data_IF_026323875768
#
_entry.id   IF_026323875768
#
_cell.length_a   1.000
_cell.length_b   1.000
_cell.length_c   1.000
_cell.angle_alpha   90.00
_cell.angle_beta   90.00
_cell.angle_gamma   90.00
#
_symmetry.space_group_name_H-M   'P 1'
#
loop_
_entity.id
_entity.type
_entity.pdbx_description
1 polymer ?
#
# COMPACT_ATOMS: atom_id res chain seq x y z
N UNK A 1 -6.74 14.48 -6.09
CA UNK A 1 -8.23 13.84 -5.92
C UNK A 1 -8.44 12.90 -7.37
N UNK A 2 -8.76 11.77 -7.66
CA UNK A 2 -9.16 11.24 -8.26
C UNK A 2 -10.07 11.83 -9.80
N UNK A 3 -10.00 11.65 -11.09
CA UNK A 3 -10.65 12.64 -11.22
C UNK A 3 -11.81 12.27 -12.21
N UNK A 4 -12.35 11.13 -12.20
CA UNK A 4 -13.24 10.38 -12.74
C UNK A 4 -13.74 9.17 -11.98
N UNK A 5 -13.29 8.75 -10.53
CA UNK A 5 -13.32 7.48 -10.30
C UNK A 5 -15.07 6.52 -9.83
N UNK A 6 -15.58 7.33 -10.82
CA UNK A 6 -17.32 5.96 -11.32
C UNK A 6 -16.79 5.67 -12.76
N UNK A 7 -15.92 5.79 -13.49
CA UNK A 7 -15.34 5.21 -14.66
C UNK A 7 -14.43 4.25 -14.16
N UNK A 8 -14.34 3.52 -13.13
CA UNK A 8 -13.09 3.08 -12.51
C UNK A 8 -13.85 1.84 -11.20
N UNK A 9 -14.58 2.21 -10.39
CA UNK A 9 -15.46 1.80 -9.51
C UNK A 9 -17.30 1.59 -10.13
N UNK A 10 -17.59 0.22 -10.19
CA UNK A 10 -19.06 -0.32 -10.21
C UNK A 10 -20.07 -0.03 -8.20
N UNK A 11 -21.12 0.65 -8.54
CA UNK A 11 -21.75 0.70 -7.07
C UNK A 11 -20.99 -0.03 -5.76
N UNK A 12 -20.90 -1.20 -5.95
CA UNK A 12 -20.62 -2.43 -4.63
C UNK A 12 -18.90 -1.97 -4.49
N UNK A 13 -18.33 -1.20 -5.29
CA UNK A 13 -16.62 -1.29 -5.12
C UNK A 13 -16.01 -0.33 -4.53
N UNK A 14 -15.22 -0.55 -3.67
CA UNK A 14 -14.66 0.54 -2.98
C UNK A 14 -12.96 0.15 -2.68
N UNK A 15 -11.91 1.25 -2.45
CA UNK A 15 -10.98 0.89 -1.85
C UNK A 15 -10.67 0.69 -0.12
N UNK A 16 -10.02 0.01 -0.07
CA UNK A 16 -9.31 0.00 1.57
C UNK A 16 -8.04 1.07 1.54
N UNK A 17 -8.32 2.09 2.20
CA UNK A 17 -6.83 3.58 1.92
C UNK A 17 -6.43 3.01 3.23
N UNK A 18 -5.47 3.51 3.37
CA UNK A 18 -4.78 4.27 4.46
C UNK A 18 -5.37 5.49 5.04
N UNK A 19 -4.94 5.76 6.28
CA UNK A 19 -5.67 6.87 6.90
C UNK A 19 -4.73 8.45 6.55
N UNK A 20 -4.27 8.18 5.44
CA UNK A 20 -3.66 9.47 5.30
C UNK A 20 -4.30 10.12 3.70
N UNK A 21 -5.67 8.51 3.75
CA UNK A 21 -6.40 9.39 2.73
C UNK A 21 -7.66 9.78 3.06
N UNK A 22 -8.51 11.27 2.26
CA UNK A 22 -9.41 11.17 3.22
C UNK A 22 -10.81 10.11 2.28
N UNK A 23 -11.31 9.96 3.78
CA UNK A 23 -12.41 8.65 3.57
C UNK A 23 -13.47 9.94 2.70
N UNK A 24 -14.54 8.47 1.71
CA UNK A 24 -15.50 9.24 0.20
C UNK A 24 -16.04 7.72 0.18
N UNK A 25 -16.93 8.06 -0.74
CA UNK A 25 -17.83 7.02 -1.51
C UNK A 25 -17.23 5.71 -1.78
N UNK A 26 -15.93 5.98 -2.34
CA UNK A 26 -15.17 4.98 -2.93
C UNK A 26 -13.93 4.26 -2.07
N UNK A 27 -13.29 5.36 -1.59
CA UNK A 27 -12.25 4.95 -0.46
C UNK A 27 -12.44 5.02 1.23
N UNK A 28 -12.81 4.06 1.64
CA UNK A 28 -13.09 3.51 3.29
C UNK A 28 -11.54 3.09 3.89
N UNK A 29 -11.18 4.46 4.91
CA UNK A 29 -9.98 4.03 5.82
C UNK A 29 -10.46 3.62 6.62
N UNK A 30 -9.85 3.36 7.59
CA UNK A 30 -9.89 2.87 8.85
C UNK A 30 -10.44 3.80 10.07
N UNK A 31 -11.19 3.84 11.15
CA UNK A 31 -11.58 4.30 11.97
C UNK A 31 -11.10 5.29 12.82
N UNK A 32 -10.99 6.23 12.96
CA UNK A 32 -10.37 7.23 14.23
C UNK A 32 -11.38 6.72 15.73
N UNK A 33 -11.09 7.24 16.39
CA UNK A 33 -11.89 7.11 17.87
C UNK A 33 -12.02 8.59 18.03
N UNK A 34 -13.67 8.54 18.32
CA UNK A 34 -14.07 9.93 18.40
C UNK A 34 -13.67 10.70 19.60
N UNK A 35 -14.20 12.32 19.47
CA UNK A 35 -13.55 13.10 20.06
C UNK A 35 -13.59 12.93 22.10
N UNK A 36 -14.46 12.66 21.84
CA UNK A 36 -15.23 11.95 23.08
C UNK A 36 -16.41 10.64 23.02
N UNK A 37 -15.76 9.63 23.10
CA UNK A 37 -16.34 8.71 22.49
C UNK A 37 -15.17 7.24 22.61
N UNK A 38 -15.77 6.07 22.99
CA UNK A 38 -15.58 5.03 22.91
C UNK A 38 -15.39 4.26 21.19
N UNK A 39 -14.99 3.34 20.99
CA UNK A 39 -14.54 2.92 19.05
C UNK A 39 -16.08 2.02 19.68
N UNK A 40 -16.59 1.39 18.70
CA UNK A 40 -17.44 0.14 19.11
C UNK A 40 -16.78 -0.99 18.71
N UNK A 41 -16.78 -2.34 19.27
CA UNK A 41 -16.36 -3.29 18.93
C UNK A 41 -16.28 -3.74 17.12
N UNK A 42 -16.81 -3.45 16.27
CA UNK A 42 -17.25 -3.80 15.33
C UNK A 42 -15.95 -2.90 14.88
N UNK A 43 -16.15 -1.49 15.01
CA UNK A 43 -15.10 -0.91 14.49
C UNK A 43 -13.52 -1.49 14.47
N UNK A 44 -13.33 -1.86 15.96
CA UNK A 44 -12.23 -2.32 16.25
C UNK A 44 -11.70 -3.99 15.58
N UNK A 45 -12.45 -4.31 15.52
CA UNK A 45 -12.35 -5.51 14.32
C UNK A 45 -12.17 -5.15 13.20
N UNK A 46 -12.81 -4.37 12.57
CA UNK A 46 -12.66 -4.04 11.32
C UNK A 46 -11.03 -3.19 11.09
N UNK A 47 -10.61 -2.45 12.10
CA UNK A 47 -10.03 -1.60 11.83
C UNK A 47 -8.30 -2.72 12.02
N UNK A 48 -8.74 -3.82 12.94
CA UNK A 48 -7.31 -4.79 13.32
C UNK A 48 -7.19 -5.92 12.07
N UNK A 49 -8.92 -6.33 11.05
CA UNK A 49 -8.57 -6.73 9.92
C UNK A 49 -7.36 -5.74 9.15
N UNK A 50 -7.84 -4.91 8.77
CA UNK A 50 -7.61 -4.15 7.78
C UNK A 50 -5.72 -3.61 8.62
N UNK A 51 -5.67 -3.11 9.39
CA UNK A 51 -4.34 -2.53 9.64
C UNK A 51 -3.11 -3.68 8.72
N UNK A 52 -3.67 -5.18 9.49
CA UNK A 52 -3.02 -5.86 9.44
C UNK A 52 -2.72 -6.69 7.95
N UNK A 53 -3.81 -5.86 7.28
CA UNK A 53 -3.57 -5.91 5.71
C UNK A 53 -2.30 -5.12 5.00
N UNK A 54 -2.31 -4.28 5.89
CA UNK A 54 -1.64 -2.88 5.44
C UNK A 54 -0.39 -3.40 5.98
N UNK A 55 -0.16 -3.74 6.82
CA UNK A 55 1.26 -4.32 7.79
C UNK A 55 1.85 -5.04 6.21
N UNK A 56 1.18 -5.81 5.89
CA UNK A 56 1.83 -6.99 4.92
C UNK A 56 2.13 -6.30 3.38
N UNK A 57 1.24 -5.60 3.20
CA UNK A 57 1.27 -4.30 1.45
C UNK A 57 2.48 -3.17 1.65
N UNK A 58 2.87 -2.71 3.25
CA UNK A 58 3.54 -2.14 3.02
C UNK A 58 4.99 -2.59 3.39
N UNK A 59 5.06 -4.08 3.74
CA UNK A 59 6.41 -5.17 3.95
C UNK A 59 6.91 -5.59 2.61
N UNK A 60 5.62 -5.93 1.81
CA UNK A 60 6.01 -6.32 0.59
C UNK A 60 6.69 -4.96 -0.42
N UNK A 61 6.13 -3.80 -0.12
CA UNK A 61 6.35 -2.51 -1.18
C UNK A 61 7.92 -1.91 -0.33
N UNK A 62 8.14 -2.06 0.92
CA UNK A 62 9.44 -1.90 1.48
C UNK A 62 10.51 -3.00 1.12
N UNK A 63 10.11 -3.94 0.75
CA UNK A 63 11.18 -5.44 -0.22
C UNK A 63 11.27 -4.45 -1.37
N UNK A 64 10.18 -4.78 -2.30
CA UNK A 64 10.26 -4.26 -3.21
C UNK A 64 11.43 -2.50 -3.58
N UNK A 65 10.93 -2.06 -2.62
CA UNK A 65 11.90 -0.36 -2.82
C UNK A 65 13.19 -0.32 -2.88
N UNK A 66 13.53 -1.73 -1.84
CA UNK A 66 14.73 -2.04 -1.28
C UNK A 66 15.57 -2.56 -2.63
N UNK A 67 15.17 -3.77 -3.06
CA UNK A 67 15.75 -4.02 -4.51
C UNK A 67 15.51 -3.02 -5.32
N UNK A 68 14.61 -2.15 -5.96
CA UNK A 68 14.96 -1.06 -6.44
C UNK A 68 16.02 -0.35 -6.11
N UNK A 69 16.48 0.16 -4.96
CA UNK A 69 17.48 0.93 -4.70
C UNK A 69 18.97 0.22 -4.58
N UNK A 70 18.69 -1.22 -4.43
CA UNK A 70 20.07 -1.67 -4.77
C UNK A 70 20.82 -2.23 -6.19
N UNK A 71 19.50 -2.17 -6.99
CA UNK A 71 19.77 -1.92 -8.65
C UNK A 71 20.18 -0.73 -8.76
N UNK A 72 19.96 0.80 -8.32
CA UNK A 72 20.35 2.22 -8.27
C UNK A 72 22.27 2.35 -7.62
N UNK A 73 22.32 1.36 -6.71
CA UNK A 73 23.77 1.79 -6.52
C UNK A 73 24.85 0.78 -7.65
N UNK A 74 23.71 -0.56 -8.32
CA UNK A 74 24.42 -1.72 -9.28
C UNK A 74 24.67 -0.49 -10.71
N UNK A 75 25.74 -0.05 -10.55
CA UNK A 75 25.66 0.63 -11.71
C UNK A 75 26.32 0.13 -12.77
N UNK A 76 25.99 -0.94 -13.15
CA UNK A 76 26.48 -2.42 -14.42
C UNK A 76 25.72 -2.10 -15.32
N UNK A 77 26.06 -1.82 -16.40
CA UNK A 77 25.29 -1.92 -18.05
C UNK A 77 25.30 -3.34 -18.26
N UNK A 78 24.59 -4.12 -18.43
CA UNK A 78 24.67 -5.40 -18.82
C UNK A 78 24.30 -5.42 -19.97
N UNK A 79 25.71 -5.39 -20.72
CA UNK A 79 25.20 -5.84 -22.60
C UNK A 79 25.20 -7.17 -22.84
N UNK A 80 25.78 -7.59 -22.08
CA UNK A 80 25.74 -9.41 -22.68
C UNK A 80 25.65 -10.39 -21.25
N UNK A 81 25.39 -11.46 -21.35
CA UNK A 81 25.76 -12.58 -20.80
C UNK A 81 26.77 -12.98 -19.77
N UNK A 82 28.04 -11.85 -20.00
CA UNK A 82 29.00 -12.22 -19.34
C UNK A 82 29.51 -10.98 -18.64
N UNK A 83 28.27 -9.74 -18.66
CA UNK A 83 28.44 -8.98 -17.49
C UNK A 83 27.30 -9.61 -16.18
N UNK A 84 26.67 -10.21 -16.46
CA UNK A 84 25.89 -10.81 -15.41
C UNK A 84 26.78 -11.54 -14.71
N UNK A 85 27.89 -12.32 -14.80
CA UNK A 85 29.42 -12.90 -13.97
C UNK A 85 29.76 -11.98 -13.12
N UNK A 86 29.34 -10.68 -13.57
CA UNK A 86 30.28 -9.57 -12.08
C UNK A 86 29.66 -9.17 -11.56
N UNK A 87 28.51 -9.60 -11.33
CA UNK A 87 27.16 -8.82 -10.22
C UNK A 87 27.42 -9.40 -9.03
N UNK A 88 28.02 -10.93 -9.11
CA UNK A 88 28.19 -11.83 -7.86
C UNK A 88 27.40 -11.87 -6.61
N UNK A 89 25.67 -11.72 -7.16
CA UNK A 89 24.74 -12.38 -6.61
C UNK A 89 24.42 -14.09 -6.38
#
# INVERSE_FOLDING_TARGET
MARNPGQYFSGDQYLLGDLAYAPSHIIISTYKKPQNGLISAENKQFNYKHVNAQVKIEHCIGILKGRFQSLKSLWILVKNKYDVAKIGI
#
